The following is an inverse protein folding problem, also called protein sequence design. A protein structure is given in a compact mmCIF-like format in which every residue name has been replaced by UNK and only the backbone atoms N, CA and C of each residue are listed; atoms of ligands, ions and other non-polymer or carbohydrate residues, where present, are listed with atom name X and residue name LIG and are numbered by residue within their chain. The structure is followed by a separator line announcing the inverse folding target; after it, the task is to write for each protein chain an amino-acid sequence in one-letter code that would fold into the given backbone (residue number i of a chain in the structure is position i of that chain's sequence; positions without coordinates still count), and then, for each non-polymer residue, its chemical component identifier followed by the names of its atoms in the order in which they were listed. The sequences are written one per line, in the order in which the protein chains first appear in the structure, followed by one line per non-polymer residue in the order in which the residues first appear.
data_IF_028749704515
#
_entry.id   IF_028749704515
#
_cell.length_a   1.000
_cell.length_b   1.000
_cell.length_c   1.000
_cell.angle_alpha   90.00
_cell.angle_beta   90.00
_cell.angle_gamma   90.00
#
_symmetry.space_group_name_H-M   'P 1'
#
loop_
_entity.id
_entity.type
_entity.pdbx_description
1 polymer ?
#
# COMPACT_ATOMS: atom_id res chain seq x y z
N UNK A 1 -19.55 16.75 -21.19
CA UNK A 1 -18.62 15.69 -21.12
C UNK A 1 -18.37 15.25 -19.85
N UNK A 2 -18.90 14.50 -19.37
CA UNK A 2 -18.48 13.53 -18.38
C UNK A 2 -17.32 13.11 -18.24
N UNK A 3 -16.42 13.17 -17.19
CA UNK A 3 -15.68 12.42 -17.32
C UNK A 3 -15.58 11.35 -15.94
N UNK A 4 -15.77 10.33 -16.79
CA UNK A 4 -16.26 9.03 -16.48
C UNK A 4 -14.88 8.26 -14.98
N UNK A 5 -15.26 9.20 -13.53
CA UNK A 5 -15.06 8.61 -12.51
C UNK A 5 -15.25 6.83 -11.79
N UNK A 6 -15.08 6.14 -13.13
CA UNK A 6 -15.01 4.52 -12.27
C UNK A 6 -14.24 3.46 -12.77
N UNK A 7 -13.30 3.76 -12.39
CA UNK A 7 -12.33 2.96 -12.40
C UNK A 7 -12.07 1.85 -10.72
N UNK A 8 -13.32 1.49 -10.41
CA UNK A 8 -13.11 0.32 -9.11
C UNK A 8 -12.22 -1.00 -10.46
N UNK A 9 -10.90 -0.37 -10.14
CA UNK A 9 -9.69 -1.75 -10.94
C UNK A 9 -9.91 -2.87 -9.79
N UNK A 10 -10.47 -3.98 -10.10
CA UNK A 10 -10.52 -4.92 -8.94
C UNK A 10 -8.70 -5.08 -8.46
N UNK A 11 -8.88 -4.45 -6.97
CA UNK A 11 -7.12 -4.52 -6.59
C UNK A 11 -6.77 -5.32 -6.50
N UNK A 12 -7.67 -6.37 -6.31
CA UNK A 12 -7.12 -7.96 -5.99
C UNK A 12 -8.01 -8.81 -6.77
N UNK A 13 -7.06 -10.19 -7.00
CA UNK A 13 -7.57 -10.95 -7.98
C UNK A 13 -7.24 -12.72 -7.44
N UNK A 14 -7.99 -12.80 -6.63
CA UNK A 14 -8.29 -13.91 -5.72
C UNK A 14 -8.56 -15.19 -6.52
N UNK A 15 -7.64 -16.07 -6.56
CA UNK A 15 -7.69 -17.60 -7.14
C UNK A 15 -8.35 -18.28 -6.15
N UNK A 16 -9.11 -19.09 -6.66
CA UNK A 16 -9.76 -20.63 -6.38
C UNK A 16 -8.43 -21.71 -6.81
N UNK A 17 -8.38 -22.73 -5.85
CA UNK A 17 -7.60 -23.94 -6.69
C UNK A 17 -8.29 -24.50 -7.88
N UNK A 18 -9.18 -24.18 -8.42
CA UNK A 18 -9.73 -24.58 -9.39
C UNK A 18 -9.74 -24.04 -10.50
N UNK A 19 -9.62 -22.15 -10.61
CA UNK A 19 -8.81 -21.29 -11.20
C UNK A 19 -7.41 -21.67 -11.42
N UNK A 20 -6.51 -21.13 -10.78
CA UNK A 20 -5.39 -22.39 -10.62
C UNK A 20 -4.84 -23.23 -11.58
N UNK A 21 -5.71 -24.41 -11.61
CA UNK A 21 -5.57 -25.59 -11.98
C UNK A 21 -5.78 -25.21 -14.11
N UNK A 22 -6.86 -23.74 -13.78
CA UNK A 22 -7.21 -23.80 -15.36
C UNK A 22 -6.13 -22.75 -15.47
N UNK A 23 -5.07 -21.93 -14.84
CA UNK A 23 -4.08 -20.98 -15.70
C UNK A 23 -2.69 -22.09 -15.81
N UNK A 24 -2.59 -23.18 -14.99
CA UNK A 24 -1.63 -24.13 -15.09
C UNK A 24 -1.82 -24.82 -16.29
N UNK A 25 -3.28 -25.27 -16.92
CA UNK A 25 -3.78 -25.46 -18.35
C UNK A 25 -2.88 -25.39 -19.42
N UNK A 26 -3.92 -23.73 -19.34
CA UNK A 26 -2.90 -22.69 -20.28
C UNK A 26 -1.58 -22.84 -20.56
N UNK A 27 -1.13 -22.92 -19.64
CA UNK A 27 0.66 -22.34 -19.18
C UNK A 27 1.09 -23.99 -19.71
N UNK A 28 0.94 -25.54 -19.45
CA UNK A 28 0.83 -26.53 -19.70
C UNK A 28 0.23 -26.63 -21.77
N UNK A 29 -0.37 -26.18 -22.06
CA UNK A 29 -0.63 -26.16 -23.58
C UNK A 29 0.50 -25.40 -24.01
N UNK A 30 1.12 -24.30 -24.02
CA UNK A 30 2.31 -23.75 -24.40
C UNK A 30 3.18 -23.94 -24.50
N UNK A 31 3.72 -25.14 -23.17
CA UNK A 31 4.73 -25.22 -23.03
C UNK A 31 4.73 -27.19 -23.48
N UNK A 32 4.32 -27.49 -24.29
CA UNK A 32 3.74 -29.21 -24.81
C UNK A 32 5.03 -29.26 -25.34
N UNK A 33 6.01 -28.38 -26.16
CA UNK A 33 6.90 -28.93 -26.55
C UNK A 33 8.28 -29.01 -26.20
N UNK A 34 8.24 -28.83 -24.82
CA UNK A 34 9.31 -28.51 -24.22
C UNK A 34 9.74 -29.80 -22.90
N UNK A 35 9.17 -30.39 -22.36
CA UNK A 35 8.79 -31.09 -21.44
C UNK A 35 8.91 -32.76 -21.16
N UNK A 36 9.13 -33.16 -22.36
CA UNK A 36 8.83 -34.83 -22.77
C UNK A 36 9.87 -35.66 -21.68
N UNK A 37 11.19 -34.42 -21.42
CA UNK A 37 12.41 -35.39 -21.02
C UNK A 37 13.23 -34.64 -19.66
N UNK A 38 13.33 -33.36 -19.65
CA UNK A 38 13.91 -32.33 -19.08
C UNK A 38 13.68 -31.94 -17.61
N UNK A 39 12.55 -32.47 -17.27
CA UNK A 39 11.34 -32.18 -16.12
C UNK A 39 11.64 -30.51 -15.78
N UNK A 40 10.67 -29.84 -14.56
CA UNK A 40 10.49 -29.01 -14.35
C UNK A 40 10.72 -28.44 -12.56
N UNK A 41 11.09 -27.36 -12.93
CA UNK A 41 12.01 -26.78 -11.51
C UNK A 41 10.81 -25.58 -11.12
N UNK A 42 10.32 -25.58 -10.34
CA UNK A 42 9.64 -24.73 -9.43
C UNK A 42 10.46 -23.43 -8.25
N UNK A 43 10.27 -22.13 -8.90
CA UNK A 43 10.92 -20.98 -8.11
C UNK A 43 10.24 -21.44 -6.61
N UNK A 44 11.48 -21.18 -5.80
CA UNK A 44 10.69 -21.73 -4.41
C UNK A 44 9.66 -20.80 -3.79
N UNK A 45 8.75 -21.45 -2.83
CA UNK A 45 7.14 -20.74 -2.97
C UNK A 45 6.01 -20.62 -3.72
N UNK A 46 5.73 -19.90 -4.42
CA UNK A 46 4.59 -19.81 -5.53
C UNK A 46 5.00 -20.70 -6.47
N UNK A 47 6.14 -20.92 -7.54
CA UNK A 47 6.20 -21.68 -8.34
C UNK A 47 6.81 -23.32 -8.04
N UNK A 48 6.98 -23.75 -6.36
CA UNK A 48 6.45 -24.75 -6.63
C UNK A 48 5.22 -25.78 -6.35
N UNK A 49 4.45 -24.72 -6.43
CA UNK A 49 2.40 -25.46 -6.84
C UNK A 49 2.33 -25.43 -8.60
N UNK A 50 3.13 -24.35 -8.72
CA UNK A 50 2.72 -24.57 -10.07
C UNK A 50 3.73 -25.35 -10.84
N UNK A 51 4.88 -26.05 -10.12
CA UNK A 51 5.83 -27.13 -11.31
C UNK A 51 4.94 -28.48 -10.46
N UNK A 52 4.36 -28.26 -9.66
CA UNK A 52 3.61 -29.83 -9.62
C UNK A 52 2.59 -29.85 -10.08
N UNK A 53 1.67 -28.72 -10.11
CA UNK A 53 0.80 -29.01 -11.31
C UNK A 53 1.14 -29.53 -12.74
N UNK A 54 2.04 -28.79 -12.99
CA UNK A 54 2.62 -28.82 -14.47
C UNK A 54 3.38 -30.47 -14.58
N UNK A 55 4.10 -30.69 -13.84
CA UNK A 55 4.20 -32.16 -13.82
C UNK A 55 3.62 -33.09 -14.06
N UNK A 56 2.20 -33.30 -13.36
CA UNK A 56 1.19 -33.84 -13.89
C UNK A 56 0.62 -33.66 -15.41
N UNK A 57 0.40 -31.99 -15.79
CA UNK A 57 -0.49 -32.11 -17.29
C UNK A 57 0.97 -32.39 -18.12
N UNK A 58 1.71 -32.18 -17.70
CA UNK A 58 3.27 -32.27 -18.61
C UNK A 58 3.75 -33.68 -19.09
N UNK A 59 3.60 -34.25 -18.01
CA UNK A 59 4.12 -35.98 -17.64
C UNK A 59 5.68 -36.04 -17.70
N UNK A 60 6.02 -35.02 -16.83
CA UNK A 60 7.78 -34.61 -16.84
C UNK A 60 7.57 -34.70 -15.10
N UNK A 61 9.02 -34.97 -14.73
CA UNK A 61 9.47 -34.81 -13.16
C UNK A 61 9.63 -33.62 -12.69
N UNK A 62 9.25 -33.44 -11.50
CA UNK A 62 9.31 -32.09 -10.98
C UNK A 62 11.11 -32.07 -10.08
N UNK A 63 11.84 -31.31 -10.42
CA UNK A 63 13.15 -30.93 -10.10
C UNK A 63 13.82 -30.42 -8.29
N UNK A 64 14.41 -31.13 -7.76
CA UNK A 64 14.51 -30.41 -6.37
C UNK A 64 15.93 -28.81 -6.58
N UNK A 65 16.40 -29.18 -7.59
CA UNK A 65 17.51 -28.14 -8.27
C UNK A 65 17.19 -28.02 -9.94
N UNK A 66 17.25 -26.71 -10.35
CA UNK A 66 17.44 -26.38 -11.42
C UNK A 66 18.67 -27.22 -12.67
N UNK A 67 18.39 -27.79 -13.43
CA UNK A 67 19.32 -28.99 -14.55
C UNK A 67 19.15 -27.99 -15.79
N UNK A 68 20.43 -28.26 -16.28
CA UNK A 68 20.20 -27.54 -17.72
C UNK A 68 19.52 -27.90 -18.60
N UNK A 69 18.23 -27.18 -19.03
CA UNK A 69 17.45 -27.36 -20.05
C UNK A 69 16.48 -27.69 -19.40
N UNK A 70 15.87 -27.81 -18.22
CA UNK A 70 14.71 -27.71 -17.83
C UNK A 70 14.08 -26.36 -17.63
N UNK A 71 12.78 -26.91 -17.41
CA UNK A 71 11.83 -25.61 -17.73
C UNK A 71 11.59 -25.36 -16.04
N UNK A 72 12.01 -23.85 -15.88
CA UNK A 72 11.48 -23.28 -15.13
C UNK A 72 10.34 -22.16 -14.90
N UNK A 73 9.68 -22.48 -13.90
CA UNK A 73 8.29 -21.89 -14.20
C UNK A 73 8.02 -21.35 -12.15
N UNK A 74 7.41 -19.74 -12.24
CA UNK A 74 6.92 -19.11 -11.41
C UNK A 74 5.09 -19.53 -11.55
N UNK A 75 5.04 -18.63 -10.50
CA UNK A 75 3.38 -18.30 -10.24
C UNK A 75 2.59 -16.57 -10.40
N UNK A 76 4.01 -15.98 -10.57
CA UNK A 76 4.08 -14.29 -10.82
C UNK A 76 5.27 -14.01 -10.87
N UNK A 77 5.61 -13.31 -12.37
CA UNK A 77 6.66 -12.05 -12.56
C UNK A 77 6.71 -10.73 -11.96
N UNK A 78 6.73 -10.05 -10.58
CA UNK A 78 6.65 -8.66 -10.08
C UNK A 78 8.08 -8.54 -10.55
N UNK A 79 9.16 -7.72 -9.76
CA UNK A 79 9.91 -7.08 -10.08
C UNK A 79 11.24 -7.79 -11.12
N UNK A 80 11.16 -9.82 -10.85
CA UNK A 80 11.53 -10.22 -11.78
C UNK A 80 13.02 -10.78 -11.30
N UNK A 81 13.50 -9.98 -10.22
CA UNK A 81 14.15 -10.67 -9.38
C UNK A 81 14.84 -12.13 -8.90
N UNK A 82 13.98 -12.97 -8.98
CA UNK A 82 13.59 -14.48 -8.40
C UNK A 82 13.67 -15.09 -10.16
N UNK A 83 13.39 -14.54 -10.88
CA UNK A 83 13.65 -15.21 -12.36
C UNK A 83 14.52 -14.86 -13.38
N UNK A 84 14.93 -13.61 -12.85
CA UNK A 84 16.18 -13.30 -13.57
C UNK A 84 17.76 -14.05 -13.81
N UNK A 85 18.23 -14.86 -12.72
CA UNK A 85 19.41 -15.59 -12.90
C UNK A 85 19.13 -16.51 -13.67
N UNK A 86 17.61 -17.52 -13.63
CA UNK A 86 17.49 -18.33 -14.92
C UNK A 86 17.51 -18.18 -16.42
N UNK A 87 17.04 -16.62 -16.55
CA UNK A 87 16.79 -16.49 -18.07
C UNK A 87 17.96 -15.47 -18.42
N UNK A 88 19.41 -15.63 -16.94
CA UNK A 88 20.26 -15.12 -18.06
C UNK A 88 21.51 -16.24 -18.01
N UNK A 89 21.68 -16.82 -17.32
CA UNK A 89 21.69 -18.43 -17.44
C UNK A 89 21.24 -19.53 -18.46
N UNK A 90 20.04 -18.96 -19.65
CA UNK A 90 19.44 -19.40 -20.81
C UNK A 90 18.27 -20.63 -20.53
N UNK A 91 17.97 -20.56 -19.53
CA UNK A 91 16.95 -21.07 -19.14
C UNK A 91 15.71 -21.20 -20.27
N UNK A 92 15.05 -22.40 -20.18
CA UNK A 92 13.59 -21.45 -20.61
C UNK A 92 12.60 -21.11 -19.10
N UNK A 93 12.08 -19.83 -19.07
CA UNK A 93 11.67 -19.57 -17.85
C UNK A 93 9.87 -18.97 -18.38
N UNK A 94 9.11 -19.54 -17.81
CA UNK A 94 7.42 -19.02 -17.53
C UNK A 94 6.58 -18.88 -16.43
N UNK A 95 5.60 -17.99 -16.27
CA UNK A 95 4.93 -17.71 -15.21
C UNK A 95 3.33 -17.42 -15.59
N UNK A 96 2.43 -17.90 -14.81
CA UNK A 96 1.34 -17.66 -14.10
C UNK A 96 0.33 -16.12 -14.55
N UNK A 97 1.17 -15.11 -13.96
CA UNK A 97 1.04 -13.77 -14.37
C UNK A 97 2.15 -13.39 -14.21
N UNK A 98 2.09 -11.87 -14.38
CA UNK A 98 2.79 -11.07 -15.18
C UNK A 98 2.64 -10.15 -14.76
N UNK A 99 3.60 -8.57 -13.90
CA UNK A 99 2.99 -7.18 -13.90
C UNK A 99 3.55 -6.41 -14.87
N UNK A 100 2.78 -5.32 -15.39
CA UNK A 100 3.01 -4.91 -16.70
C UNK A 100 4.71 -4.04 -16.32
N UNK A 101 5.10 -3.85 -15.36
CA UNK A 101 6.27 -3.27 -14.57
C UNK A 101 7.17 -3.68 -14.66
N UNK A 102 7.19 -5.63 -15.17
CA UNK A 102 8.34 -6.38 -14.81
C UNK A 102 9.18 -5.84 -16.21
N UNK A 103 10.61 -6.90 -15.67
CA UNK A 103 11.35 -7.01 -17.28
C UNK A 103 10.60 -7.78 -18.30
N UNK A 104 10.99 -7.50 -19.86
CA UNK A 104 9.89 -8.21 -20.97
C UNK A 104 11.62 -9.32 -20.99
N UNK A 105 10.52 -10.29 -21.37
CA UNK A 105 10.88 -11.51 -21.84
C UNK A 105 11.06 -12.15 -20.88
N UNK A 106 10.67 -12.44 -19.73
CA UNK A 106 11.12 -13.26 -18.46
C UNK A 106 9.60 -14.61 -18.51
N UNK A 107 8.69 -13.78 -18.75
CA UNK A 107 7.66 -15.04 -18.86
C UNK A 107 6.48 -14.53 -20.16
N UNK A 108 7.22 -14.97 -21.29
CA UNK A 108 6.34 -14.40 -22.63
C UNK A 108 4.98 -14.56 -22.49
N UNK A 109 4.67 -16.46 -21.76
CA UNK A 109 3.31 -16.91 -22.08
C UNK A 109 1.83 -16.60 -20.89
N UNK A 110 3.14 -15.06 -19.91
CA UNK A 110 2.31 -15.27 -18.59
C UNK A 110 1.09 -14.31 -19.16
N UNK A 111 0.02 -14.57 -18.23
CA UNK A 111 -1.47 -13.29 -18.18
C UNK A 111 -1.11 -12.22 -17.80
N UNK A 112 -1.01 -11.00 -18.00
CA UNK A 112 -1.05 -10.03 -18.05
C UNK A 112 -1.66 -9.17 -16.85
N UNK A 113 -1.91 -8.84 -15.50
CA UNK A 113 -2.50 -8.00 -14.45
C UNK A 113 -2.08 -7.34 -14.19
N UNK A 114 -2.20 -6.40 -14.15
CA UNK A 114 -2.17 -5.19 -12.48
C UNK A 114 -2.90 -5.53 -11.30
N UNK A 115 -3.40 -6.33 -11.20
CA UNK A 115 -4.01 -6.40 -9.56
C UNK A 115 -3.39 -7.43 -8.76
N UNK A 116 -3.62 -6.95 -7.92
CA UNK A 116 -2.79 -8.23 -6.53
C UNK A 116 -3.03 -9.49 -6.77
N UNK A 117 -2.68 -10.63 -7.08
CA UNK A 117 -2.89 -11.79 -7.29
C UNK A 117 -3.36 -12.58 -5.67
N UNK A 118 -3.90 -12.91 -5.69
CA UNK A 118 -3.86 -14.16 -4.11
C UNK A 118 -4.03 -15.12 -4.36
N UNK A 119 -3.15 -16.18 -4.07
CA UNK A 119 -3.32 -17.43 -4.49
C UNK A 119 -3.68 -18.35 -3.72
N UNK A 120 -4.47 -19.44 -4.17
CA UNK A 120 -4.84 -20.62 -3.33
C UNK A 120 -4.28 -21.00 -1.89
N UNK A 121 -2.68 -20.92 -1.81
CA UNK A 121 -2.45 -21.10 -0.87
C UNK A 121 -1.59 -20.08 -0.03
N UNK A 122 -1.69 -18.48 -0.22
CA UNK A 122 -1.51 -17.63 0.85
C UNK A 122 -3.10 -17.39 1.94
N UNK A 123 -4.51 -18.00 1.22
CA UNK A 123 -5.45 -17.78 2.10
C UNK A 123 -5.39 -18.53 3.62
N UNK A 124 -4.34 -19.58 3.87
CA UNK A 124 -3.90 -20.23 5.23
C UNK A 124 -2.65 -19.41 5.79
N UNK A 125 -2.21 -18.15 5.16
CA UNK A 125 -1.08 -17.83 5.69
C UNK A 125 -1.76 -16.52 7.11
N UNK A 126 -1.36 -16.93 8.32
CA UNK A 126 -1.58 -15.81 9.38
C UNK A 126 -1.09 -14.87 9.38
N UNK A 127 -0.82 -13.32 9.17
CA UNK A 127 -0.05 -12.36 8.85
C UNK A 127 1.29 -12.25 10.03
N UNK A 128 1.04 -13.07 11.06
CA UNK A 128 1.71 -12.97 12.40
C UNK A 128 2.83 -14.05 12.06
N UNK A 129 2.95 -14.75 10.88
CA UNK A 129 4.02 -15.58 10.70
C UNK A 129 5.05 -14.71 9.67
N UNK A 130 4.61 -14.02 8.70
CA UNK A 130 5.27 -12.43 8.29
C UNK A 130 5.83 -11.90 9.64
N UNK A 131 5.59 -11.36 10.57
CA UNK A 131 6.47 -11.08 11.72
C UNK A 131 7.42 -11.99 11.91
N UNK A 132 7.01 -13.21 12.72
CA UNK A 132 7.90 -14.30 12.81
C UNK A 132 9.23 -14.18 11.68
N UNK A 133 8.82 -14.24 10.46
CA UNK A 133 9.95 -14.58 9.62
C UNK A 133 10.51 -13.00 9.45
N UNK A 134 10.19 -11.82 9.79
CA UNK A 134 10.75 -10.88 10.03
C UNK A 134 11.86 -10.88 11.33
N UNK A 135 11.85 -10.98 12.40
CA UNK A 135 12.27 -11.68 13.47
C UNK A 135 13.51 -12.52 13.33
N UNK A 136 13.23 -13.55 12.52
CA UNK A 136 14.26 -14.75 12.24
C UNK A 136 15.49 -13.38 11.26
N UNK A 137 14.74 -13.15 9.99
CA UNK A 137 15.76 -12.20 9.22
C UNK A 137 16.73 -11.70 9.90
N UNK A 138 16.06 -10.57 11.04
CA UNK A 138 16.83 -9.89 11.89
C UNK A 138 17.90 -11.13 12.41
N UNK A 139 18.13 -11.92 12.88
CA UNK A 139 18.70 -12.53 13.77
C UNK A 139 18.34 -12.65 15.21
N UNK A 140 16.84 -12.78 15.09
CA UNK A 140 16.10 -12.94 16.60
C UNK A 140 15.36 -13.98 17.07
N UNK A 141 15.55 -14.49 17.55
CA UNK A 141 14.64 -16.09 18.37
C UNK A 141 13.32 -15.36 18.83
N UNK A 142 12.27 -15.68 17.63
CA UNK A 142 10.91 -15.81 17.73
C UNK A 142 10.41 -16.70 19.06
N UNK A 143 10.80 -17.13 19.39
CA UNK A 143 10.30 -17.75 20.75
C UNK A 143 10.69 -17.59 22.22
N UNK A 144 11.73 -16.55 22.43
CA UNK A 144 12.12 -16.22 23.60
C UNK A 144 10.98 -15.15 24.13
N UNK A 145 11.04 -15.26 25.49
CA UNK A 145 10.20 -14.67 26.30
C UNK A 145 9.10 -13.20 25.79
N UNK A 146 9.97 -12.12 25.87
CA UNK A 146 9.96 -10.69 25.05
C UNK A 146 9.17 -10.88 24.05
N UNK A 147 9.57 -12.09 22.58
CA UNK A 147 8.86 -12.09 21.86
C UNK A 147 8.09 -13.04 21.44
N UNK A 148 7.49 -13.61 22.04
CA UNK A 148 6.55 -15.02 21.59
C UNK A 148 5.06 -14.68 21.11
N UNK A 149 4.77 -13.28 22.13
CA UNK A 149 3.61 -12.99 22.08
C UNK A 149 3.64 -10.95 20.49
N UNK A 150 5.00 -10.71 20.33
CA UNK A 150 5.51 -9.65 19.43
C UNK A 150 4.18 -9.89 17.97
N UNK A 151 4.80 -11.01 16.84
CA UNK A 151 3.65 -11.23 15.99
C UNK A 151 2.35 -10.20 16.20
N UNK A 152 1.89 -11.41 16.97
CA UNK A 152 0.36 -10.63 17.01
C UNK A 152 0.04 -9.26 17.49
N UNK A 153 0.80 -8.73 19.13
CA UNK A 153 1.21 -7.14 19.17
C UNK A 153 1.22 -6.48 17.62
N UNK A 154 2.26 -6.53 17.04
CA UNK A 154 2.74 -5.52 15.71
C UNK A 154 1.46 -5.94 14.62
N UNK A 155 0.66 -7.52 14.28
CA UNK A 155 -0.34 -6.93 13.74
C UNK A 155 -1.80 -6.10 14.20
N UNK A 156 -1.58 -6.34 15.49
CA UNK A 156 -2.78 -5.31 15.98
C UNK A 156 -2.49 -3.97 16.02
N UNK A 157 -0.86 -3.46 16.16
CA UNK A 157 -0.58 -2.28 16.45
C UNK A 157 -0.87 -1.53 14.86
N UNK A 158 -0.72 -2.50 13.31
CA UNK A 158 -0.42 -2.15 12.47
C UNK A 158 -2.13 -1.57 11.84
N UNK A 159 -3.17 -2.93 12.24
CA UNK A 159 -4.36 -2.55 11.99
C UNK A 159 -4.92 -1.76 12.46
N UNK A 160 -4.41 -0.81 13.80
CA UNK A 160 -4.76 0.11 14.48
C UNK A 160 -4.27 1.60 13.85
N UNK A 161 -2.53 1.58 13.44
CA UNK A 161 -2.30 2.64 12.73
C UNK A 161 -2.44 2.54 11.23
N UNK A 162 -3.19 1.89 10.48
CA UNK A 162 -3.62 1.81 9.32
C UNK A 162 -4.93 1.86 9.62
N UNK A 163 -5.97 1.93 10.31
CA UNK A 163 -7.90 1.88 10.29
C UNK A 163 -8.31 2.99 9.51
N UNK A 164 -7.57 4.13 9.28
CA UNK A 164 -8.26 5.35 8.00
C UNK A 164 -8.40 4.80 7.08
N UNK A 165 -7.72 3.46 6.43
CA UNK A 165 -8.03 3.39 5.15
C UNK A 165 -9.47 2.66 5.03
N UNK A 166 -10.43 2.77 6.58
CA UNK A 166 -11.72 1.74 6.36
C UNK A 166 -12.40 3.25 6.65
N UNK A 167 -12.12 4.12 6.76
CA UNK A 167 -12.92 5.52 7.17
C UNK A 167 -13.33 6.10 5.47
N UNK A 168 -13.95 7.45 6.03
CA UNK A 168 -14.56 8.11 4.81
C UNK A 168 -14.74 9.99 5.19
N UNK A 169 -14.13 10.34 4.71
CA UNK A 169 -14.21 12.12 5.27
C UNK A 169 -15.60 12.25 4.71
N UNK A 170 -16.60 12.28 3.70
CA UNK A 170 -18.10 12.47 4.07
C UNK A 170 -18.47 12.00 5.17
N UNK A 171 -18.41 10.66 5.79
CA UNK A 171 -19.43 10.52 7.06
C UNK A 171 -18.71 11.36 8.29
N UNK A 172 -17.64 11.87 8.32
CA UNK A 172 -16.94 12.24 9.69
C UNK A 172 -17.19 13.60 9.24
N UNK A 173 -17.61 14.82 8.25
CA UNK A 173 -17.72 15.73 8.22
C UNK A 173 -19.17 16.47 7.92
N UNK A 174 -20.36 15.08 7.55
CA UNK A 174 -21.41 15.60 7.02
C UNK A 174 -22.46 15.93 8.20
N UNK A 175 -22.12 15.78 9.06
CA UNK A 175 -22.50 16.85 10.16
C UNK A 175 -22.29 17.70 10.84
N UNK A 176 -23.49 19.20 9.90
CA UNK A 176 -22.82 20.57 9.90
C UNK A 176 -24.37 21.29 11.05
N UNK A 177 -23.89 22.44 11.10
CA UNK A 177 -24.65 23.27 11.70
C UNK A 177 -24.58 24.55 11.07
N UNK A 178 -26.31 25.11 11.20
CA UNK A 178 -26.10 26.51 10.31
C UNK A 178 -25.85 27.43 11.11
N UNK A 179 -25.23 28.57 11.15
CA UNK A 179 -24.77 29.85 11.16
C UNK A 179 -24.25 30.77 10.29
N UNK A 180 -25.05 31.89 10.85
CA UNK A 180 -24.34 32.73 10.07
C UNK A 180 -22.47 33.71 10.28
N UNK A 181 -22.19 32.54 10.93
CA UNK A 181 -20.98 32.90 10.90
C UNK A 181 -19.86 33.06 9.67
N UNK A 182 -19.21 34.40 9.45
CA UNK A 182 -18.62 34.43 8.00
C UNK A 182 -17.00 34.92 8.02
N UNK A 183 -16.96 34.14 9.30
CA UNK A 183 -15.18 34.74 9.66
C UNK A 183 -14.50 33.25 9.53
N UNK A 184 -13.21 33.21 9.55
CA UNK A 184 -12.21 32.18 9.68
C UNK A 184 -12.32 31.13 11.10
N UNK A 185 -13.01 30.05 10.70
CA UNK A 185 -13.04 28.85 11.94
C UNK A 185 -11.50 28.40 11.82
N UNK A 186 -11.03 28.39 12.80
CA UNK A 186 -9.31 27.33 13.30
C UNK A 186 -9.69 26.57 14.05
N UNK A 187 -8.77 25.14 13.95
CA UNK A 187 -8.15 24.04 15.02
C UNK A 187 -7.07 24.55 15.13
N UNK A 188 -6.18 24.57 15.56
CA UNK A 188 -5.07 24.90 15.95
C UNK A 188 -4.23 23.57 16.69
N UNK A 189 -2.75 23.05 16.46
CA UNK A 189 -2.08 22.25 17.02
C UNK A 189 -3.11 21.08 17.52
N UNK A 190 -3.79 20.72 16.49
CA UNK A 190 -4.32 18.91 16.65
C UNK A 190 -2.62 18.07 16.66
N UNK A 191 -3.05 17.33 17.81
CA UNK A 191 -1.55 15.96 17.58
C UNK A 191 -1.87 15.48 16.72
N UNK A 192 -0.97 14.60 15.64
CA UNK A 192 -1.11 13.56 15.12
C UNK A 192 0.35 12.14 15.00
N UNK A 193 -0.13 10.94 14.58
CA UNK A 193 0.85 10.00 14.50
C UNK A 193 0.83 9.67 13.14
N UNK A 194 1.42 9.09 12.46
CA UNK A 194 1.37 8.74 11.04
C UNK A 194 2.51 7.76 11.12
N UNK A 195 2.74 7.06 9.30
CA UNK A 195 3.39 5.93 9.31
C UNK A 195 3.99 6.26 7.75
N UNK A 196 5.40 6.85 7.39
CA UNK A 196 5.85 6.98 6.69
C UNK A 196 5.52 5.74 5.63
N UNK A 197 5.43 6.40 4.40
CA UNK A 197 5.39 4.41 3.16
C UNK A 197 6.26 4.33 2.76
N UNK A 198 7.56 4.98 2.86
CA UNK A 198 8.77 4.79 2.56
C UNK A 198 9.55 3.86 3.37
N UNK A 199 9.60 3.95 4.41
CA UNK A 199 10.29 2.95 5.53
C UNK A 199 9.54 2.63 6.38
N UNK A 200 7.77 2.74 6.79
CA UNK A 200 7.05 2.49 7.61
C UNK A 200 7.47 2.70 9.09
N UNK A 201 7.69 3.77 8.94
CA UNK A 201 8.30 4.05 10.40
C UNK A 201 7.61 5.32 11.02
N UNK A 202 7.23 5.94 12.12
CA UNK A 202 6.29 6.56 12.71
C UNK A 202 6.78 8.24 12.20
N UNK A 203 5.48 9.07 11.80
CA UNK A 203 6.57 10.44 11.78
C UNK A 203 5.05 11.15 12.65
N UNK A 204 5.18 12.03 13.33
CA UNK A 204 4.22 12.73 14.28
C UNK A 204 4.46 14.10 14.54
N UNK A 205 3.14 14.66 14.42
CA UNK A 205 3.74 16.34 14.82
C UNK A 205 2.18 16.78 15.29
N UNK A 206 2.48 18.05 14.69
CA UNK A 206 0.83 18.86 15.35
C UNK A 206 0.53 19.30 13.65
N UNK A 207 -1.04 19.48 13.67
CA UNK A 207 -1.76 19.78 12.19
C UNK A 207 -2.66 21.09 12.80
N UNK A 208 -2.54 22.63 11.88
CA UNK A 208 -3.57 23.18 11.81
C UNK A 208 -4.45 23.46 11.06
N UNK A 209 -6.01 23.20 11.00
CA UNK A 209 -6.80 23.75 9.85
C UNK A 209 -7.41 24.47 10.64
N UNK A 210 -7.81 25.09 9.15
CA UNK A 210 -8.44 26.57 9.04
C UNK A 210 -9.60 26.81 8.20
N UNK A 211 -10.56 27.40 7.68
CA UNK A 211 -11.47 27.41 6.60
C UNK A 211 -12.34 28.44 6.84
N UNK A 212 -12.69 29.01 5.98
CA UNK A 212 -13.69 30.09 5.92
C UNK A 212 -14.74 29.46 5.35
N UNK A 213 -16.13 29.45 6.16
CA UNK A 213 -17.56 29.12 5.67
C UNK A 213 -17.92 30.03 4.51
N UNK A 214 -18.55 28.95 3.67
CA UNK A 214 -19.24 29.49 2.40
C UNK A 214 -20.56 29.95 2.78
N UNK A 215 -21.73 28.37 2.69
CA UNK A 215 -23.32 28.97 2.94
C UNK A 215 -23.51 28.83 3.95
N UNK A 216 -22.98 29.12 5.27
CA UNK A 216 -23.26 29.37 6.95
C UNK A 216 -23.70 28.12 7.78
N UNK A 217 -22.47 26.76 6.84
CA UNK A 217 -22.56 25.83 7.53
C UNK A 217 -21.35 25.74 7.76
N UNK A 218 -21.14 25.36 9.04
CA UNK A 218 -20.14 25.59 10.26
C UNK A 218 -19.70 23.56 10.86
N UNK A 219 -18.79 22.85 10.75
CA UNK A 219 -18.29 21.84 11.52
C UNK A 219 -18.07 21.48 12.57
N UNK A 220 -18.79 20.78 13.75
CA UNK A 220 -18.50 20.48 15.16
C UNK A 220 -16.53 20.56 15.29
N UNK A 221 -16.24 20.93 16.07
CA UNK A 221 -14.69 20.91 16.38
C UNK A 221 -14.09 19.50 16.31
N UNK A 222 -14.53 18.79 16.54
CA UNK A 222 -13.87 17.44 17.13
C UNK A 222 -14.22 16.45 15.59
N UNK A 223 -14.97 17.13 14.70
CA UNK A 223 -14.76 16.30 13.43
C UNK A 223 -13.20 16.75 12.57
N UNK A 224 -12.73 17.79 12.70
CA UNK A 224 -11.51 18.27 12.21
C UNK A 224 -10.13 17.57 12.64
N UNK A 225 -10.42 17.36 13.94
CA UNK A 225 -9.86 16.25 14.75
C UNK A 225 -9.85 15.15 13.83
N UNK A 226 -11.01 14.33 14.07
CA UNK A 226 -11.53 12.96 13.43
C UNK A 226 -10.93 12.94 11.97
N UNK A 227 -11.09 14.13 10.93
CA UNK A 227 -10.40 14.11 9.82
C UNK A 227 -8.94 13.67 9.71
N UNK A 228 -8.26 14.77 10.49
CA UNK A 228 -6.66 14.60 10.72
C UNK A 228 -6.56 13.05 10.81
N UNK A 229 -7.05 12.51 11.98
CA UNK A 229 -6.90 11.33 12.53
C UNK A 229 -6.85 10.15 11.61
N UNK A 230 -8.23 10.54 10.61
CA UNK A 230 -8.64 9.50 9.24
C UNK A 230 -7.34 9.43 8.18
N UNK A 231 -6.79 10.61 8.16
CA UNK A 231 -5.69 10.68 7.48
C UNK A 231 -4.72 10.47 7.83
N UNK A 232 -3.88 10.63 8.99
CA UNK A 232 -2.96 10.03 9.27
C UNK A 232 -2.75 8.74 10.10
N UNK A 233 -3.92 7.53 10.30
CA UNK A 233 -4.06 6.37 10.27
C UNK A 233 -4.33 5.58 9.17
N UNK A 234 -3.03 6.11 8.00
CA UNK A 234 -2.69 5.40 6.87
C UNK A 234 -0.85 5.34 6.86
N UNK A 235 -0.41 4.65 5.69
CA UNK A 235 1.12 5.30 4.88
C UNK A 235 0.89 6.35 4.34
N UNK A 236 1.63 6.86 4.27
CA UNK A 236 1.93 8.99 4.29
C UNK A 236 2.82 9.25 3.66
N UNK A 237 3.01 10.21 2.79
CA UNK A 237 3.71 11.73 2.75
C UNK A 237 3.16 12.37 3.63
N UNK A 238 4.02 13.61 3.97
CA UNK A 238 3.42 14.57 4.97
C UNK A 238 2.31 15.54 3.92
N UNK A 239 3.19 15.90 2.31
CA UNK A 239 2.41 16.57 1.57
C UNK A 239 1.45 16.16 1.02
N UNK A 240 0.80 14.88 0.59
CA UNK A 240 -0.33 14.23 0.23
C UNK A 240 -1.00 14.46 1.55
N UNK A 241 -0.68 13.90 2.65
CA UNK A 241 -2.01 14.40 4.02
C UNK A 241 -2.22 15.59 4.05
N UNK A 242 -1.24 16.65 4.17
CA UNK A 242 -1.74 18.03 4.18
C UNK A 242 -2.95 18.18 3.39
N UNK A 243 -2.37 17.87 1.98
CA UNK A 243 -3.54 18.48 0.62
C UNK A 243 -4.82 17.43 0.72
N UNK A 244 -4.77 16.67 0.71
CA UNK A 244 -5.72 15.73 1.01
C UNK A 244 -7.05 16.07 2.31
N UNK A 245 -6.02 16.65 3.34
CA UNK A 245 -7.06 17.26 4.72
C UNK A 245 -7.91 18.40 3.80
N UNK A 246 -7.02 19.49 3.11
CA UNK A 246 -7.32 21.13 2.83
C UNK A 246 -8.45 20.27 1.64
N UNK A 247 -8.53 19.27 0.65
CA UNK A 247 -9.38 18.87 -0.49
C UNK A 247 -10.62 18.54 0.32
N UNK A 248 -10.59 17.32 1.38
CA UNK A 248 -11.99 17.73 1.84
C UNK A 248 -12.33 18.34 2.74
N UNK A 249 -11.34 19.15 3.64
CA UNK A 249 -13.04 20.34 3.86
C UNK A 249 -13.19 21.39 3.03
N UNK A 250 -12.31 21.37 1.92
CA UNK A 250 -13.00 22.58 0.74
C UNK A 250 -14.19 21.71 0.21
N UNK A 251 -14.22 20.36 -0.23
CA UNK A 251 -15.54 19.63 -0.87
C UNK A 251 -16.32 19.83 -0.01
N UNK A 252 -16.18 19.19 1.17
CA UNK A 252 -17.15 18.47 2.24
C UNK A 252 -17.90 19.39 3.22
N UNK A 253 -16.92 21.16 3.37
CA UNK A 253 -17.63 21.73 3.91
C UNK A 253 -18.35 23.26 2.70
N UNK A 254 -18.24 22.76 1.79
CA UNK A 254 -18.16 24.10 0.58
C UNK A 254 -17.79 25.33 0.96
N UNK A 255 -16.54 25.19 1.69
CA UNK A 255 -15.98 26.19 1.88
C UNK A 255 -15.40 27.25 1.04
N UNK A 256 -14.80 28.45 1.56
CA UNK A 256 -14.51 29.67 0.21
C UNK A 256 -13.43 29.59 -0.02
N UNK A 257 -12.36 29.02 1.66
CA UNK A 257 -11.17 28.87 1.26
C UNK A 257 -11.08 27.96 2.23
N UNK A 258 -9.52 27.13 2.59
CA UNK A 258 -8.90 26.37 3.25
C UNK A 258 -7.77 26.66 3.46
N UNK A 259 -7.28 26.53 4.99
CA UNK A 259 -5.48 26.76 5.10
C UNK A 259 -5.42 25.01 6.01
N UNK A 260 -4.30 24.67 5.69
CA UNK A 260 -4.04 23.78 6.12
C UNK A 260 -2.29 23.48 6.78
N UNK A 261 -1.81 23.67 7.83
CA UNK A 261 -0.45 23.83 7.89
C UNK A 261 0.18 21.93 8.95
N UNK A 262 1.12 21.70 8.66
CA UNK A 262 1.09 20.31 9.07
C UNK A 262 2.69 20.80 9.23
N UNK A 263 3.21 20.51 10.58
CA UNK A 263 5.13 20.28 11.24
C UNK A 263 4.91 19.05 11.75
N UNK A 264 5.77 18.73 11.55
CA UNK A 264 5.89 16.84 11.98
C UNK A 264 7.92 16.62 12.02
N UNK A 265 8.17 15.38 12.70
CA UNK A 265 9.42 15.25 13.06
C UNK A 265 8.97 13.62 12.49
N UNK A 266 10.18 13.18 11.71
CA UNK A 266 10.10 12.03 10.83
C UNK A 266 11.03 10.92 11.42
N UNK A 267 10.81 9.76 12.13
CA UNK A 267 11.78 8.80 12.86
C UNK A 267 12.53 8.04 11.69
N UNK A 268 12.00 7.61 10.02
CA UNK A 268 12.85 7.62 8.87
C UNK A 268 14.40 7.98 8.81
N UNK A 269 13.91 9.62 9.41
CA UNK A 269 15.36 10.58 9.90
C UNK A 269 15.79 10.86 11.05
N UNK A 270 15.31 10.28 11.65
CA UNK A 270 15.63 10.50 13.05
C UNK A 270 16.72 9.65 13.85
N UNK A 271 16.26 8.04 13.35
CA UNK A 271 16.55 6.95 14.10
C UNK A 271 17.36 6.03 13.34
N UNK A 272 17.78 6.85 11.66
CA UNK A 272 18.73 5.97 11.08
C UNK A 272 18.56 7.06 9.62
N UNK A 273 19.47 6.05 8.38
CA UNK A 273 19.74 7.54 7.73
C UNK A 273 20.61 8.51 8.24
N UNK A 274 20.20 9.93 7.55
CA UNK A 274 20.76 11.20 8.35
C UNK A 274 20.79 11.21 9.99
N UNK A 275 19.95 10.25 10.77
CA UNK A 275 20.00 10.51 12.07
C UNK A 275 19.94 12.14 12.87
N UNK A 276 19.02 13.01 12.42
CA UNK A 276 18.97 13.78 12.52
C UNK A 276 17.32 13.92 13.21
N UNK A 277 17.24 13.38 15.06
CA UNK A 277 16.07 13.97 15.26
C UNK A 277 15.61 15.03 15.90
N UNK A 278 16.18 16.12 15.59
CA UNK A 278 15.83 17.67 15.84
C UNK A 278 15.15 18.06 14.75
N UNK A 279 15.46 17.92 13.51
CA UNK A 279 14.62 18.55 11.87
C UNK A 279 13.44 17.77 11.94
N UNK A 280 12.32 18.97 11.60
CA UNK A 280 10.98 18.70 11.59
C UNK A 280 10.98 19.78 10.43
N UNK A 281 9.76 18.74 9.63
CA UNK A 281 9.52 19.62 8.40
C UNK A 281 8.15 20.27 7.87
N UNK A 282 7.95 20.95 7.72
CA UNK A 282 6.60 22.20 7.33
C UNK A 282 5.75 21.97 6.14
N UNK A 283 4.77 21.83 6.19
CA UNK A 283 4.20 21.76 4.95
C UNK A 283 2.57 22.29 5.08
N UNK A 284 1.92 22.98 4.04
CA UNK A 284 1.00 23.76 3.31
C UNK A 284 0.53 23.71 2.38
N UNK A 285 -1.19 23.59 2.78
CA UNK A 285 -1.97 23.88 1.70
C UNK A 285 -2.75 24.92 1.84
N UNK A 286 -3.27 25.69 1.12
CA UNK A 286 -3.89 26.66 0.93
C UNK A 286 -5.15 26.52 -0.71
N UNK A 287 -6.37 26.76 -0.25
CA UNK A 287 -7.17 26.83 -1.10
C UNK A 287 -7.98 27.81 -1.13
N UNK A 288 -8.68 28.22 -2.78
CA UNK A 288 -10.00 29.38 -2.43
C UNK A 288 -9.16 30.78 -1.83
N UNK A 289 -9.74 31.45 -0.68
CA UNK A 289 -9.80 32.71 -0.66
C UNK A 289 -8.31 32.76 0.71
N UNK A 290 -8.08 31.92 0.73
CA UNK A 290 -6.33 31.69 1.46
C UNK A 290 -5.22 31.59 0.50
N UNK A 291 -5.91 31.29 -0.65
CA UNK A 291 -4.37 31.01 -1.58
C UNK A 291 -4.57 32.41 -2.53
N UNK A 292 -5.66 33.13 -2.59
CA UNK A 292 -5.69 34.13 -3.44
C UNK A 292 -5.41 35.48 -2.71
N UNK A 293 -5.79 35.52 -1.72
CA UNK A 293 -5.62 36.31 -0.55
C UNK A 293 -4.44 36.72 0.44
N UNK A 294 -3.52 37.46 0.47
CA UNK A 294 -2.43 37.43 0.79
C UNK A 294 -2.76 38.04 2.70
N UNK A 295 -3.84 38.76 2.86
CA UNK A 295 -4.29 39.00 3.96
C UNK A 295 -5.00 38.06 4.55
N UNK A 296 -5.50 37.07 4.17
CA UNK A 296 -6.28 35.81 4.94
C UNK A 296 -5.46 34.63 5.29
N UNK A 297 -4.36 35.18 4.33
CA UNK A 297 -3.33 34.02 4.60
C UNK A 297 -2.35 34.39 6.08
N UNK A 298 -2.10 35.92 6.02
CA UNK A 298 -1.74 36.32 6.99
C UNK A 298 -1.85 36.45 8.80
N UNK A 299 -3.51 36.28 8.57
CA UNK A 299 -4.12 36.15 9.57
C UNK A 299 -4.40 34.89 9.73
N UNK A 300 -4.25 33.73 9.23
CA UNK A 300 -4.51 32.22 9.89
C UNK A 300 -2.62 31.80 9.88
N UNK A 301 -1.02 32.64 9.48
CA UNK A 301 -0.38 32.39 10.02
C UNK A 301 0.28 33.12 11.45
N UNK A 302 -0.73 33.80 11.64
CA UNK A 302 -0.88 34.56 13.16
C UNK A 302 -1.41 34.04 14.42
#
# INVERSE_FOLDING_TARGET
MATDDTVSQATEYSLTWSAFKVECRLMADRLKAFAKERGVYGIPTGGCFVAQELSKLLGCHVLDTPKPGCLVVDDLVDSGKTMKPFVEDGYTCDALFYKPHSPAGYAPGARKTSAWVQFPWEHTAQPEDAVVRLLEFVGEDPKRDGLEKTPDRVCRAFAEMTAGYKQNAKDILGTVFETDYDQIIMLKDIQFSSLCEHHMLPFSGLISVGYLPGTGKVVGISKLARLVQMHAKRLQIQERMTADIAKDVMKHLDARGVAVITRAKHNCMGCRGVKDPVASMVTSEMLGVFRDDAKARAEFFA
#
